data_IF_620834078142
#
_entry.id   IF_620834078142
#
_cell.length_a   1.000
_cell.length_b   1.000
_cell.length_c   1.000
_cell.angle_alpha   90.00
_cell.angle_beta   90.00
_cell.angle_gamma   90.00
#
_symmetry.space_group_name_H-M   'P 1'
#
loop_
_entity.id
_entity.type
_entity.pdbx_description
1 polymer ?
#
# COMPACT_ATOMS: atom_id res chain seq x y z
N UNK A 1 -1.18 12.02 13.41
CA UNK A 1 -2.60 11.40 13.31
C UNK A 1 -2.62 11.39 11.94
N UNK A 2 -2.60 10.11 10.76
CA UNK A 2 -2.28 10.16 9.43
C UNK A 2 -3.52 10.48 8.91
N UNK A 3 -4.11 11.68 7.94
CA UNK A 3 -4.73 12.03 7.11
C UNK A 3 -5.15 11.03 5.81
N UNK A 4 -6.18 10.05 5.65
CA UNK A 4 -5.95 9.73 4.25
C UNK A 4 -6.28 10.51 3.14
N UNK A 5 -6.91 11.73 2.85
CA UNK A 5 -6.63 12.80 1.76
C UNK A 5 -5.21 12.73 1.57
N UNK A 6 -4.42 13.26 2.34
CA UNK A 6 -3.25 13.87 2.07
C UNK A 6 -1.97 12.58 1.31
N UNK A 7 -2.32 11.49 1.70
CA UNK A 7 -1.74 10.17 1.15
C UNK A 7 -2.21 10.30 -0.41
N UNK A 8 -3.78 10.50 -0.42
CA UNK A 8 -4.24 9.97 -1.62
C UNK A 8 -4.18 11.18 -2.44
N UNK A 9 -3.81 12.56 -2.06
CA UNK A 9 -3.53 13.53 -2.75
C UNK A 9 -1.49 13.19 -3.33
N UNK A 10 -1.21 12.95 -2.39
CA UNK A 10 0.19 13.02 -2.64
C UNK A 10 0.56 11.25 -3.76
N UNK A 11 -0.49 10.43 -3.54
CA UNK A 11 -0.35 9.26 -4.62
C UNK A 11 -0.43 10.01 -6.21
N UNK A 12 -1.78 10.21 -6.30
CA UNK A 12 -2.52 11.05 -7.34
C UNK A 12 -1.25 11.95 -7.84
N UNK A 13 -1.02 13.16 -7.17
CA UNK A 13 0.08 14.27 -7.73
C UNK A 13 1.76 13.13 -8.60
N UNK A 14 1.88 11.97 -7.70
CA UNK A 14 2.54 10.74 -7.91
C UNK A 14 2.50 10.45 -9.29
N UNK A 15 1.16 9.57 -9.33
CA UNK A 15 0.71 9.12 -10.65
C UNK A 15 0.62 9.95 -11.96
N UNK A 16 0.10 11.60 -11.50
CA UNK A 16 -0.15 12.41 -12.33
C UNK A 16 1.30 12.82 -13.36
N UNK A 17 2.15 13.12 -12.52
CA UNK A 17 3.60 13.54 -12.90
C UNK A 17 4.10 12.03 -14.06
N UNK A 18 4.06 11.13 -13.33
CA UNK A 18 4.66 9.38 -14.77
C UNK A 18 3.65 9.64 -15.67
N UNK A 19 2.31 10.08 -15.47
CA UNK A 19 1.62 9.69 -17.11
C UNK A 19 1.54 11.27 -17.64
N UNK A 20 2.16 12.46 -17.15
CA UNK A 20 2.90 13.34 -17.63
C UNK A 20 4.50 13.44 -18.25
N UNK A 21 5.13 12.89 -17.88
CA UNK A 21 6.27 12.37 -18.23
C UNK A 21 6.30 11.27 -19.58
N UNK A 22 5.57 10.18 -19.44
CA UNK A 22 5.15 9.45 -19.62
C UNK A 22 4.70 9.61 -21.91
N UNK A 23 3.78 10.64 -21.63
CA UNK A 23 3.11 11.42 -22.62
C UNK A 23 4.32 12.31 -23.43
N UNK A 24 4.99 13.01 -22.59
CA UNK A 24 6.12 13.95 -22.84
C UNK A 24 6.98 12.91 -23.98
N UNK A 25 7.62 11.84 -23.14
CA UNK A 25 8.49 10.68 -23.66
C UNK A 25 7.51 9.87 -25.36
N UNK A 26 6.51 10.44 -25.57
CA UNK A 26 5.56 9.76 -26.68
C UNK A 26 5.50 7.88 -26.35
N UNK A 27 5.30 7.44 -25.08
CA UNK A 27 5.38 6.10 -25.11
C UNK A 27 4.26 5.62 -25.33
N UNK A 28 4.32 4.48 -26.10
CA UNK A 28 3.11 3.85 -26.62
C UNK A 28 2.29 3.36 -25.37
N UNK A 29 2.55 2.71 -24.34
CA UNK A 29 2.46 2.37 -23.25
C UNK A 29 2.19 3.22 -22.00
N UNK A 30 0.57 3.24 -21.34
CA UNK A 30 0.48 4.63 -20.18
C UNK A 30 0.87 3.79 -18.88
N UNK A 31 0.75 4.52 -17.66
CA UNK A 31 -0.09 3.76 -16.62
C UNK A 31 -0.70 3.16 -16.12
N UNK A 32 -1.39 2.93 -17.38
CA UNK A 32 -2.54 0.96 -17.25
C UNK A 32 -1.92 -0.04 -17.76
N UNK A 33 -0.72 0.04 -17.82
CA UNK A 33 -0.11 -0.45 -18.87
C UNK A 33 1.13 -1.22 -17.83
N UNK A 34 1.28 -0.62 -16.23
CA UNK A 34 2.20 -1.00 -15.10
C UNK A 34 1.87 -2.26 -14.57
N UNK A 35 2.67 -3.31 -14.05
CA UNK A 35 2.19 -3.96 -12.87
C UNK A 35 1.76 -2.86 -11.93
N UNK A 36 1.17 -3.74 -10.88
CA UNK A 36 1.32 -3.42 -9.25
C UNK A 36 2.42 -3.59 -8.82
N UNK A 37 3.43 -4.11 -8.94
CA UNK A 37 4.77 -4.11 -8.57
C UNK A 37 5.66 -2.99 -9.18
N UNK A 38 5.20 -2.34 -10.78
CA UNK A 38 5.83 -1.36 -11.46
C UNK A 38 5.20 -0.13 -10.75
N UNK A 39 4.00 0.15 -10.09
CA UNK A 39 3.40 0.98 -9.31
C UNK A 39 3.80 1.43 -8.49
N UNK A 40 4.18 0.14 -7.28
CA UNK A 40 5.01 0.54 -6.44
C UNK A 40 6.48 1.77 -6.24
N UNK A 41 7.17 1.55 -6.81
CA UNK A 41 8.31 2.89 -7.43
C UNK A 41 7.48 4.25 -7.62
N UNK A 42 6.79 4.36 -8.56
CA UNK A 42 5.80 5.37 -8.63
C UNK A 42 5.33 6.09 -7.69
N UNK A 43 4.59 4.93 -7.16
CA UNK A 43 3.80 6.18 -5.67
C UNK A 43 4.82 5.93 -4.61
N UNK A 44 6.45 5.70 -4.62
CA UNK A 44 7.11 5.58 -3.68
C UNK A 44 7.70 6.54 -3.82
N UNK A 45 8.04 7.39 -4.97
CA UNK A 45 8.21 8.43 -5.60
C UNK A 45 7.92 9.41 -5.24
N UNK A 46 6.31 9.54 -5.24
CA UNK A 46 5.01 10.30 -4.99
C UNK A 46 5.30 10.48 -3.64
N UNK A 47 5.45 9.94 -2.75
CA UNK A 47 5.03 10.02 -1.32
C UNK A 47 6.43 10.86 -0.89
N UNK A 48 7.62 10.56 -1.37
CA UNK A 48 8.86 10.89 -0.54
C UNK A 48 8.87 12.06 -1.41
N UNK A 49 8.07 12.54 -2.55
CA UNK A 49 8.77 13.82 -3.09
C UNK A 49 7.66 15.07 -2.17
N UNK A 50 6.32 13.95 -1.44
CA UNK A 50 5.78 15.10 -0.75
C UNK A 50 6.15 15.02 0.82
N UNK A 51 7.29 15.12 1.08
CA UNK A 51 7.92 14.62 2.71
C UNK A 51 7.88 13.52 3.41
N UNK A 52 7.41 12.45 3.24
CA UNK A 52 7.16 11.13 3.84
C UNK A 52 8.79 10.81 3.48
N UNK A 53 8.56 9.48 4.39
CA UNK A 53 9.68 8.72 4.59
C UNK A 53 9.01 7.19 3.98
N UNK A 54 9.37 6.85 2.95
CA UNK A 54 8.47 5.25 2.11
C UNK A 54 9.77 3.89 2.38
N UNK A 55 8.90 3.40 2.98
CA UNK A 55 9.54 1.31 2.81
C UNK A 55 8.73 0.48 1.52
N UNK A 56 9.32 -0.12 0.92
CA UNK A 56 8.74 -0.39 0.12
C UNK A 56 9.11 -2.00 0.56
N UNK A 57 8.24 -3.18 0.31
CA UNK A 57 8.10 -4.51 0.27
C UNK A 57 8.56 -5.02 1.76
N UNK A 58 8.34 -4.27 2.97
CA UNK A 58 8.42 -4.48 4.16
C UNK A 58 7.59 -5.13 4.68
N UNK A 59 8.25 -6.43 5.72
CA UNK A 59 8.12 -7.16 6.43
C UNK A 59 6.96 -6.83 7.81
N UNK A 60 5.51 -7.56 7.71
CA UNK A 60 5.10 -7.34 8.22
C UNK A 60 5.35 -7.10 10.13
N UNK A 61 4.94 -6.21 11.36
CA UNK A 61 5.68 -6.54 12.17
C UNK A 61 4.93 -7.44 13.14
N UNK A 62 3.98 -8.31 13.02
CA UNK A 62 3.21 -9.22 13.11
C UNK A 62 3.96 -10.48 13.27
N UNK A 63 3.57 -11.51 14.87
CA UNK A 63 4.66 -12.91 14.74
C UNK A 63 5.72 -12.79 15.64
N UNK A 64 5.54 -11.41 16.57
CA UNK A 64 6.89 -11.25 16.96
C UNK A 64 7.96 -12.44 17.97
N UNK A 65 6.40 -13.49 18.74
CA UNK A 65 6.99 -14.46 19.76
C UNK A 65 7.20 -15.20 18.74
N UNK A 66 7.39 -15.43 17.60
CA UNK A 66 7.85 -16.57 16.88
C UNK A 66 8.79 -16.72 16.36
N UNK A 67 9.27 -15.29 16.37
CA UNK A 67 10.20 -14.89 15.92
C UNK A 67 11.00 -15.43 14.07
N UNK A 68 10.48 -15.51 13.35
CA UNK A 68 10.00 -15.96 12.14
C UNK A 68 11.74 -15.09 11.41
N UNK A 69 12.36 -15.59 10.40
CA UNK A 69 13.21 -15.64 9.20
C UNK A 69 12.93 -13.94 8.32
N UNK A 70 13.47 -13.36 8.17
CA UNK A 70 13.20 -11.80 7.60
C UNK A 70 12.88 -12.53 5.98
N UNK A 71 12.94 -13.97 5.39
CA UNK A 71 12.48 -14.15 4.03
C UNK A 71 11.44 -15.18 5.07
N UNK A 72 10.55 -16.06 5.48
CA UNK A 72 9.69 -16.67 5.89
C UNK A 72 8.44 -15.55 6.01
N UNK A 73 8.61 -14.18 6.37
CA UNK A 73 7.43 -13.24 6.70
C UNK A 73 6.70 -12.24 5.58
N UNK A 74 5.54 -12.24 5.48
CA UNK A 74 4.59 -11.84 4.58
C UNK A 74 4.85 -10.24 4.19
N UNK A 75 4.84 -9.69 3.43
CA UNK A 75 5.49 -8.05 3.18
C UNK A 75 4.00 -7.19 3.11
N UNK A 76 4.37 -5.83 3.39
CA UNK A 76 3.38 -5.10 2.85
C UNK A 76 4.32 -4.25 1.95
N UNK A 77 3.21 -3.85 0.84
CA UNK A 77 3.68 -3.45 -0.24
C UNK A 77 4.39 -1.64 0.02
N UNK A 78 4.20 -0.88 1.15
CA UNK A 78 4.44 0.66 1.55
C UNK A 78 4.34 0.90 2.70
N UNK A 79 5.02 1.26 3.20
CA UNK A 79 4.99 1.62 4.44
C UNK A 79 5.30 3.10 4.28
N UNK A 80 5.12 4.12 5.08
CA UNK A 80 5.64 5.43 5.36
C UNK A 80 5.56 6.02 6.82
N UNK A 81 6.47 6.53 6.37
CA UNK A 81 6.82 7.56 7.87
C UNK A 81 6.47 8.87 7.43
N UNK A 82 6.42 10.13 8.97
CA UNK A 82 6.26 11.21 8.94
C UNK A 82 7.50 12.20 8.01
N UNK A 83 8.51 11.68 7.98
CA UNK A 83 9.69 12.26 7.46
C UNK A 83 10.16 11.65 7.09
N UNK A 84 11.34 11.84 5.77
CA UNK A 84 12.16 11.19 4.86
C UNK A 84 13.42 10.99 6.19
N UNK A 85 14.36 9.72 5.73
CA UNK A 85 15.38 9.42 6.47
C UNK A 85 15.07 9.12 8.02
N UNK A 86 13.85 8.78 8.23
CA UNK A 86 13.84 7.77 9.66
C UNK A 86 13.93 6.69 9.48
N UNK A 87 14.16 5.78 10.52
CA UNK A 87 14.66 4.25 10.21
C UNK A 87 13.15 3.96 10.59
N UNK A 88 12.73 2.78 10.15
CA UNK A 88 11.24 1.82 11.01
C UNK A 88 11.92 0.91 11.70
N UNK A 89 11.25 0.90 12.97
CA UNK A 89 11.77 -0.26 13.75
C UNK A 89 10.98 -1.93 13.56
N UNK A 90 11.71 -2.74 12.86
CA UNK A 90 11.22 -4.21 13.16
C UNK A 90 11.34 -4.70 14.25
N UNK A 91 10.76 -4.91 15.04
CA UNK A 91 10.14 -5.81 16.13
C UNK A 91 10.67 -7.09 16.07
N UNK A 92 10.49 -7.50 15.04
CA UNK A 92 10.63 -9.09 15.16
C UNK A 92 12.37 -9.60 14.98
N UNK A 93 13.31 -8.22 14.48
CA UNK A 93 14.62 -8.17 13.99
C UNK A 93 15.11 -8.01 15.50
N UNK A 94 14.52 -6.97 16.09
CA UNK A 94 15.60 -6.26 17.36
C UNK A 94 15.09 -7.83 18.25
N UNK A 95 14.14 -8.69 18.24
CA UNK A 95 13.73 -9.83 19.38
C UNK A 95 15.44 -10.66 18.99
N UNK A 96 15.30 -10.86 17.75
CA UNK A 96 16.44 -12.26 17.18
C UNK A 96 17.77 -11.14 17.44
N UNK A 97 18.15 -10.08 17.60
CA UNK A 97 19.71 -9.43 17.86
C UNK A 97 19.50 -9.56 18.97
N UNK A 98 18.75 -9.65 20.22
CA UNK A 98 18.96 -10.01 21.50
C UNK A 98 18.99 -11.13 21.43
N UNK A 99 18.05 -12.47 20.76
CA UNK A 99 18.79 -13.87 21.05
C UNK A 99 20.08 -14.02 20.57
N UNK A 100 20.14 -13.46 19.42
CA UNK A 100 21.66 -13.46 18.93
C UNK A 100 22.99 -13.36 19.53
N UNK A 101 22.49 -12.35 20.56
CA UNK A 101 23.32 -11.73 21.42
C UNK A 101 24.00 -12.77 22.90
N UNK A 102 22.88 -13.82 22.86
CA UNK A 102 23.19 -14.97 24.06
C UNK A 102 23.90 -15.60 23.81
N UNK A 103 24.91 -15.92 24.63
CA UNK A 103 26.22 -16.21 25.37
C UNK A 103 27.35 -15.37 24.84
N UNK A 104 27.46 -14.04 24.59
CA UNK A 104 27.97 -12.77 23.52
C UNK A 104 28.93 -12.46 25.38
N UNK A 105 29.62 -11.27 25.29
CA UNK A 105 29.95 -11.05 26.40
C UNK A 105 28.94 -9.46 26.83
N UNK A 106 28.12 -9.45 25.64
CA UNK A 106 27.05 -8.11 25.58
C UNK A 106 25.72 -8.63 25.80
N UNK A 107 25.60 -9.87 26.94
CA UNK A 107 24.53 -10.12 26.95
C UNK A 107 23.22 -9.82 27.62
N UNK A 108 23.80 -8.87 28.42
CA UNK A 108 23.44 -8.31 29.57
C UNK A 108 23.00 -6.87 29.08
N UNK A 109 23.60 -6.37 28.15
CA UNK A 109 22.95 -5.15 27.77
C UNK A 109 22.34 -4.91 26.68
N UNK A 110 22.43 -6.11 25.31
CA UNK A 110 21.83 -6.22 24.46
C UNK A 110 20.30 -5.48 24.73
N UNK A 111 19.77 -5.88 25.05
CA UNK A 111 17.99 -5.26 25.26
C UNK A 111 17.62 -4.22 25.18
N UNK A 112 19.02 -3.53 26.17
CA UNK A 112 18.85 -2.18 25.97
C UNK A 112 19.35 -1.59 25.64
N UNK A 113 20.16 -1.95 24.60
CA UNK A 113 20.88 -1.28 23.32
C UNK A 113 20.18 -1.36 22.14
N UNK A 114 19.13 -2.13 21.60
CA UNK A 114 18.07 -3.01 21.14
C UNK A 114 16.95 -1.93 21.33
N UNK A 115 16.58 -1.53 22.54
CA UNK A 115 15.65 -0.89 22.62
C UNK A 115 15.86 0.55 22.73
N UNK A 116 16.91 1.53 22.73
CA UNK A 116 17.51 2.65 22.89
C UNK A 116 17.86 2.88 21.28
N UNK A 117 17.71 2.19 20.57
CA UNK A 117 18.19 2.28 18.94
C UNK A 117 16.95 3.33 18.85
N UNK A 118 16.89 4.04 17.56
CA UNK A 118 16.24 5.61 17.91
C UNK A 118 15.57 5.21 16.42
N UNK A 119 13.74 5.20 16.46
CA UNK A 119 13.60 4.83 14.74
C UNK A 119 11.85 5.03 14.93
N UNK A 120 11.27 4.71 13.99
CA UNK A 120 9.51 5.18 14.10
C UNK A 120 8.85 3.67 14.54
N UNK A 121 7.93 3.23 15.65
CA UNK A 121 7.30 2.48 15.60
C UNK A 121 6.02 1.92 14.37
N UNK A 122 6.12 0.29 14.46
CA UNK A 122 5.37 0.02 13.49
C UNK A 122 3.70 0.76 14.01
N UNK A 123 3.09 0.81 15.01
CA UNK A 123 2.21 1.64 15.47
C UNK A 123 2.26 3.04 14.69
N UNK A 124 3.73 3.90 14.74
CA UNK A 124 3.36 5.38 14.30
C UNK A 124 3.28 5.41 12.69
N UNK A 125 3.60 4.21 12.15
CA UNK A 125 3.55 4.23 10.89
C UNK A 125 2.21 4.06 10.14
N UNK A 126 2.58 4.05 8.75
CA UNK A 126 1.15 3.96 7.83
C UNK A 126 1.12 2.81 7.08
N UNK A 127 0.52 1.49 7.09
CA UNK A 127 0.83 0.36 5.97
C UNK A 127 0.36 0.41 5.54
N UNK A 128 0.45 0.37 4.01
CA UNK A 128 -0.55 0.65 2.59
C UNK A 128 -0.27 -0.59 1.91
N UNK A 129 -0.95 -1.19 1.76
CA UNK A 129 -1.57 -1.72 0.60
C UNK A 129 -1.91 -1.45 -0.86
N UNK A 130 -1.39 -2.01 -1.90
CA UNK A 130 -1.70 -1.58 -3.43
C UNK A 130 -2.35 -2.33 -4.03
N UNK A 131 -3.30 -1.84 -4.41
CA UNK A 131 -4.32 -2.88 -5.70
C UNK A 131 -4.54 -2.16 -6.70
N UNK A 132 -4.11 -2.91 -8.02
CA UNK A 132 -3.96 -2.20 -9.20
C UNK A 132 -5.22 -3.05 -10.15
N UNK A 133 -6.12 -2.27 -10.67
CA UNK A 133 -7.12 -3.43 -11.53
C UNK A 133 -7.37 -2.37 -12.56
N UNK A 134 -7.63 -2.50 -14.28
CA UNK A 134 -8.23 -1.78 -15.10
C UNK A 134 -9.50 -2.56 -15.83
N UNK A 135 -10.10 -1.83 -16.52
CA UNK A 135 -11.48 -2.26 -16.98
C UNK A 135 -10.50 -2.74 -18.57
N UNK A 136 -9.67 -2.21 -19.27
CA UNK A 136 -8.76 -2.70 -20.38
C UNK A 136 -7.20 -3.12 -19.77
N UNK A 137 -6.89 -3.98 -20.69
CA UNK A 137 -5.19 -4.34 -19.61
C UNK A 137 -4.47 -5.05 -21.01
N UNK A 138 -3.58 -5.38 -20.73
CA UNK A 138 -2.64 -6.00 -21.73
C UNK A 138 -2.66 -8.12 -21.11
N UNK A 139 -2.89 -8.40 -22.28
CA UNK A 139 -3.18 -9.82 -21.81
C UNK A 139 -2.35 -10.44 -23.27
N UNK A 140 -0.99 -10.93 -22.88
CA UNK A 140 0.20 -11.40 -23.57
C UNK A 140 0.71 -10.12 -24.44
N UNK A 141 0.68 -9.03 -23.90
CA UNK A 141 0.80 -7.95 -24.89
C UNK A 141 -0.16 -7.21 -25.52
N UNK A 142 -1.07 -8.31 -25.42
CA UNK A 142 -2.25 -7.40 -26.43
C UNK A 142 -3.22 -6.29 -25.57
N UNK A 143 -3.61 -5.13 -26.13
CA UNK A 143 -4.36 -4.65 -25.19
C UNK A 143 -6.22 -5.11 -25.73
N UNK A 144 -6.88 -5.38 -24.05
CA UNK A 144 -8.67 -5.49 -24.68
C UNK A 144 -8.87 -5.43 -23.46
N UNK A 145 -10.54 -5.95 -23.23
CA UNK A 145 -11.55 -5.66 -22.12
C UNK A 145 -10.79 -6.77 -21.34
N UNK A 146 -11.02 -6.51 -19.76
CA UNK A 146 -10.69 -7.26 -18.92
C UNK A 146 -11.37 -7.97 -18.36
N UNK A 147 -11.92 -8.97 -18.97
CA UNK A 147 -13.17 -9.96 -18.14
C UNK A 147 -12.99 -10.44 -16.84
N UNK A 148 -11.98 -10.65 -16.04
CA UNK A 148 -11.88 -10.70 -14.69
C UNK A 148 -12.16 -9.23 -13.44
N UNK A 149 -12.37 -8.14 -14.57
CA UNK A 149 -12.09 -6.83 -13.42
C UNK A 149 -12.64 -7.38 -12.61
N UNK A 150 -13.98 -7.34 -12.01
CA UNK A 150 -15.23 -7.58 -11.18
C UNK A 150 -14.21 -8.16 -10.25
N UNK A 151 -14.03 -9.52 -10.71
CA UNK A 151 -13.71 -10.70 -9.36
C UNK A 151 -12.38 -9.72 -8.96
N UNK A 152 -11.06 -9.02 -9.54
CA UNK A 152 -10.13 -8.91 -9.39
C UNK A 152 -10.38 -7.58 -8.71
N UNK A 153 -11.13 -6.78 -8.55
CA UNK A 153 -11.84 -5.85 -7.72
C UNK A 153 -12.02 -5.99 -6.24
N UNK A 154 -13.22 -6.71 -6.43
CA UNK A 154 -13.67 -7.65 -5.07
C UNK A 154 -12.60 -8.82 -4.44
N UNK A 155 -11.41 -9.08 -4.72
CA UNK A 155 -10.87 -10.06 -4.32
C UNK A 155 -9.75 -9.34 -3.40
N UNK A 156 -9.68 -8.15 -2.95
CA UNK A 156 -9.59 -7.27 -2.02
C UNK A 156 -10.02 -7.51 -0.81
N UNK A 157 -11.45 -7.84 -1.09
CA UNK A 157 -11.91 -7.86 0.27
C UNK A 157 -11.71 -8.82 1.24
N UNK A 158 -11.47 -9.97 0.31
CA UNK A 158 -11.01 -11.15 1.28
C UNK A 158 -9.29 -11.46 1.35
N UNK A 159 -8.30 -10.98 1.40
CA UNK A 159 -6.92 -11.08 1.20
C UNK A 159 -6.89 -9.51 2.08
N UNK A 160 -6.46 -8.42 1.34
CA UNK A 160 -5.63 -7.40 1.69
C UNK A 160 -5.79 -6.98 3.17
N UNK A 161 -7.60 -6.69 3.38
CA UNK A 161 -8.25 -6.02 4.48
C UNK A 161 -8.10 -6.51 5.85
N UNK A 162 -8.20 -7.63 5.84
CA UNK A 162 -8.35 -8.77 7.05
C UNK A 162 -6.65 -8.83 7.25
N UNK A 163 -5.67 -9.39 6.44
CA UNK A 163 -4.15 -8.92 6.38
C UNK A 163 -4.20 -7.84 7.46
N UNK A 164 -4.31 -6.45 6.87
CA UNK A 164 -3.78 -5.75 7.91
C UNK A 164 -4.60 -5.45 9.07
N UNK A 165 -5.17 -5.71 9.35
CA UNK A 165 -6.60 -5.49 10.39
C UNK A 165 -6.34 -6.57 11.43
N UNK A 166 -5.87 -7.80 11.23
CA UNK A 166 -5.31 -8.96 12.17
C UNK A 166 -4.07 -8.30 12.72
N UNK A 167 -3.10 -7.15 12.22
CA UNK A 167 -2.05 -7.56 12.22
C UNK A 167 -1.90 -5.73 13.91
N UNK A 168 -1.98 -6.65 15.39
CA UNK A 168 -1.73 -6.21 16.19
C UNK A 168 -0.61 -4.88 16.60
N UNK A 169 0.25 -5.03 15.86
CA UNK A 169 1.11 -4.00 16.20
C UNK A 169 1.06 -2.48 15.08
N UNK A 170 -0.15 -2.59 13.91
CA UNK A 170 -0.56 -1.59 13.16
C UNK A 170 -1.11 -1.00 13.64
N UNK A 171 -0.92 0.41 13.78
CA UNK A 171 -1.90 0.95 14.20
C UNK A 171 -3.04 2.48 13.25
N UNK A 172 -1.97 2.40 12.04
CA UNK A 172 -3.29 3.03 11.05
C UNK A 172 -2.59 1.94 9.87
N UNK A 173 -3.52 1.62 8.79
CA UNK A 173 -3.09 1.46 7.50
C UNK A 173 -4.50 1.26 6.61
N UNK A 174 -4.07 1.11 5.56
CA UNK A 174 -5.40 1.22 4.46
C UNK A 174 -4.93 0.25 3.22
N UNK A 175 -5.26 0.25 2.63
CA UNK A 175 -5.49 -0.28 1.44
C UNK A 175 -5.68 0.48 -0.09
N UNK A 176 -4.88 0.71 -1.12
CA UNK A 176 -5.02 1.88 -2.26
C UNK A 176 -5.57 0.98 -3.76
N UNK A 177 -6.92 1.15 -3.84
CA UNK A 177 -6.81 0.75 -5.28
C UNK A 177 -7.05 1.85 -5.92
N UNK A 178 -6.34 1.24 -7.40
CA UNK A 178 -5.59 2.23 -8.49
C UNK A 178 -6.32 1.16 -9.65
N UNK A 179 -7.49 2.12 -9.87
CA UNK A 179 -8.37 1.82 -10.52
C UNK A 179 -8.26 2.59 -12.15
N UNK A 180 -8.05 1.98 -13.12
CA UNK A 180 -8.49 2.32 -14.47
C UNK A 180 -9.63 1.95 -15.57
N UNK A 181 -10.45 3.24 -15.66
CA UNK A 181 -11.17 3.03 -16.53
C UNK A 181 -11.79 4.00 -17.41
N UNK A 182 -13.01 3.36 -18.26
CA UNK A 182 -13.34 4.48 -19.54
C UNK A 182 -14.05 6.04 -18.89
N UNK A 183 -14.48 5.75 -17.76
CA UNK A 183 -15.65 7.02 -17.44
C UNK A 183 -15.90 7.34 -15.92
N UNK A 184 -16.31 8.04 -15.88
CA UNK A 184 -16.16 8.73 -14.12
C UNK A 184 -17.70 7.76 -13.55
N UNK A 185 -18.52 7.34 -14.37
CA UNK A 185 -19.48 6.55 -14.16
C UNK A 185 -19.54 5.28 -13.62
N UNK A 186 -18.57 4.91 -14.39
CA UNK A 186 -18.19 3.34 -13.89
C UNK A 186 -17.78 3.08 -12.61
N UNK A 187 -16.71 4.22 -12.34
CA UNK A 187 -16.09 3.79 -11.56
C UNK A 187 -16.68 4.17 -10.11
N UNK A 188 -17.73 5.28 -10.63
CA UNK A 188 -18.83 5.44 -9.30
C UNK A 188 -19.58 4.23 -8.83
N UNK A 189 -19.96 3.58 -10.05
CA UNK A 189 -20.43 2.49 -9.72
C UNK A 189 -19.48 1.36 -8.94
N UNK A 190 -18.58 0.93 -9.65
CA UNK A 190 -17.80 -0.16 -8.93
C UNK A 190 -17.04 -0.12 -7.73
N UNK A 191 -16.66 1.36 -7.58
CA UNK A 191 -16.35 2.19 -6.00
C UNK A 191 -17.37 1.66 -5.39
N UNK A 192 -18.80 2.50 -5.97
CA UNK A 192 -19.79 1.81 -4.59
C UNK A 192 -19.84 0.43 -4.19
N UNK A 193 -19.89 -0.33 -5.58
CA UNK A 193 -20.18 -1.75 -5.08
C UNK A 193 -19.27 -2.54 -4.05
N UNK A 194 -17.79 -2.48 -4.73
CA UNK A 194 -16.84 -2.45 -3.89
C UNK A 194 -17.06 -2.06 -2.15
N UNK A 195 -17.61 -0.75 -1.87
CA UNK A 195 -17.83 -0.68 -0.45
C UNK A 195 -18.96 -1.39 -0.28
N UNK A 196 -19.62 -1.30 -0.77
CA UNK A 196 -21.02 -2.54 -0.07
C UNK A 196 -20.64 -3.65 -0.10
N UNK A 197 -19.80 -4.03 -0.63
CA UNK A 197 -19.28 -5.48 -0.90
C UNK A 197 -18.41 -5.34 0.81
N UNK A 198 -17.74 -5.14 0.65
CA UNK A 198 -16.64 -4.53 2.21
C UNK A 198 -17.46 -4.69 3.27
N UNK A 199 -18.59 -3.53 3.38
CA UNK A 199 -19.76 -3.52 4.67
C UNK A 199 -20.72 -4.71 4.58
N UNK A 200 -20.75 -5.63 3.25
CA UNK A 200 -21.64 -6.50 3.40
C UNK A 200 -20.96 -8.05 3.91
N UNK A 201 -19.61 -7.92 4.04
CA UNK A 201 -18.63 -8.67 5.04
C UNK A 201 -18.06 -8.81 6.13
N UNK A 202 -19.16 -7.40 7.00
CA UNK A 202 -18.43 -6.68 8.61
C UNK A 202 -16.85 -6.69 8.25
N UNK A 203 -16.38 -5.98 7.01
CA UNK A 203 -15.00 -5.93 7.09
C UNK A 203 -14.53 -4.64 8.16
N UNK A 204 -13.44 -4.36 8.85
CA UNK A 204 -13.49 -3.08 9.68
C UNK A 204 -12.74 -1.98 8.75
N UNK A 205 -13.27 -1.65 7.87
CA UNK A 205 -13.25 -0.25 7.26
C UNK A 205 -13.53 0.82 7.78
N UNK A 206 -12.85 2.04 7.90
CA UNK A 206 -13.44 3.19 7.83
C UNK A 206 -14.17 3.93 6.40
N UNK A 207 -14.27 5.04 6.17
CA UNK A 207 -15.06 6.19 5.15
C UNK A 207 -13.50 6.08 4.51
N UNK A 208 -14.09 5.22 3.26
CA UNK A 208 -12.57 5.73 2.12
C UNK A 208 -12.83 7.05 1.79
N UNK A 209 -11.66 7.18 0.66
CA UNK A 209 -11.48 8.65 0.46
C UNK A 209 -11.16 8.13 -1.08
N UNK A 210 -11.59 9.02 -2.13
CA UNK A 210 -11.39 8.88 -3.33
C UNK A 210 -10.99 10.33 -4.31
N UNK A 211 -9.58 10.15 -5.06
CA UNK A 211 -9.56 10.77 -6.04
C UNK A 211 -9.35 10.61 -7.56
N UNK A 212 -9.83 11.38 -8.45
CA UNK A 212 -8.60 10.71 -9.70
C UNK A 212 -8.43 11.83 -10.45
N UNK A 213 -7.44 10.96 -11.44
CA UNK A 213 -6.68 11.85 -12.60
C UNK A 213 -6.83 11.31 -13.78
N UNK A 214 -6.84 11.93 -14.70
CA UNK A 214 -6.87 11.90 -16.36
C UNK A 214 -5.79 11.46 -16.60
N UNK A 215 -5.44 10.43 -17.61
CA UNK A 215 -4.65 9.77 -18.31
C UNK A 215 -4.87 9.58 -19.77
N UNK A 216 -3.28 9.67 -20.76
CA UNK A 216 -3.57 9.32 -21.99
C UNK A 216 -4.49 8.21 -22.72
N UNK A 217 -5.63 8.09 -23.43
CA UNK A 217 -6.21 6.73 -23.65
C UNK A 217 -5.68 6.08 -24.69
N UNK A 218 -4.67 5.17 -24.73
CA UNK A 218 -4.06 3.80 -25.29
C UNK A 218 -4.79 2.65 -25.35
N UNK A 219 -5.59 2.25 -24.75
CA UNK A 219 -6.33 0.79 -24.87
C UNK A 219 -7.51 0.73 -24.18
N UNK A 220 -8.29 2.00 -24.22
CA UNK A 220 -9.70 2.04 -23.52
C UNK A 220 -10.19 3.09 -22.20
N UNK A 221 -8.74 2.86 -21.06
CA UNK A 221 -8.46 3.77 -19.95
C UNK A 221 -8.54 4.99 -20.35
N UNK A 222 -9.09 6.02 -19.85
CA UNK A 222 -9.41 7.53 -19.66
C UNK A 222 -9.34 8.06 -18.73
N UNK A 223 -9.10 7.34 -17.70
CA UNK A 223 -8.98 8.23 -15.90
C UNK A 223 -8.80 6.77 -15.50
N UNK A 224 -8.03 7.44 -14.20
CA UNK A 224 -7.69 6.55 -13.20
C UNK A 224 -7.78 7.23 -11.77
N UNK A 225 -8.87 6.42 -11.08
CA UNK A 225 -9.27 6.61 -9.68
C UNK A 225 -8.83 6.02 -8.85
N UNK A 226 -8.27 6.74 -7.96
CA UNK A 226 -7.64 6.09 -6.43
C UNK A 226 -8.87 6.31 -5.13
N UNK A 227 -8.76 5.13 -4.58
CA UNK A 227 -9.49 5.14 -3.35
C UNK A 227 -8.71 4.47 -2.18
N UNK A 228 -8.42 4.99 -1.17
CA UNK A 228 -7.55 4.83 0.14
C UNK A 228 -8.74 3.92 1.00
N UNK A 229 -8.71 2.59 1.23
CA UNK A 229 -10.04 2.27 2.18
C UNK A 229 -9.00 2.39 3.42
N UNK A 230 -9.33 3.25 4.71
CA UNK A 230 -8.39 2.92 6.11
C UNK A 230 -9.11 1.80 6.35
N UNK A 231 -8.10 0.57 7.22
CA UNK A 231 -8.41 -0.40 8.20
C UNK A 231 -8.44 0.21 9.22
N UNK A 232 -9.90 -0.49 10.51
CA UNK A 232 -9.54 -0.59 11.49
C UNK A 232 -8.93 -1.49 12.05
N UNK A 233 -7.51 -1.13 12.40
CA UNK A 233 -6.83 -1.98 13.36
C UNK A 233 -7.24 -2.64 15.16
N UNK A 234 -6.90 -3.69 15.55
CA UNK A 234 -7.30 -3.43 17.42
C UNK A 234 -6.64 -2.60 18.06
N UNK A 235 -5.60 -1.64 18.06
CA UNK A 235 -5.24 -0.78 18.34
C UNK A 235 -5.61 0.63 17.75
N UNK A 236 -6.04 1.27 16.91
CA UNK A 236 -7.28 1.98 16.62
C UNK A 236 -8.35 2.06 17.13
N UNK A 237 -9.09 1.55 17.51
CA UNK A 237 -10.38 1.34 17.78
C UNK A 237 -10.58 2.08 19.20
#
# INVERSE_FOLDING_TARGET
MWNPDHIVELAVAGLQRRSEELDAEQAVRGLDALTEVELHPVLAAGFAQGGLGVFREWPYPGGASRRPRHAERERCDLVLTTAPGVRLIDPVARLREVDESEGTLFASQAADLVAAEPGVDPADAFWLEVKQVGQFTYTRGVPGPNAAYSSELLRVCASDIPKLAQCDAIAAGGVLLVVFHESDEVAAHDLHAFVSRCLDRDLPIREPVTRGLDVSDRIGNRRCSLMLVPVRTARGA
#
